data_IF_364188143427
#
_entry.id   IF_364188143427
#
_cell.length_a   1.000
_cell.length_b   1.000
_cell.length_c   1.000
_cell.angle_alpha   90.00
_cell.angle_beta   90.00
_cell.angle_gamma   90.00
#
_symmetry.space_group_name_H-M   'P 1'
#
loop_
_entity.id
_entity.type
_entity.pdbx_description
1 polymer ?
#
# COMPACT_ATOMS: atom_id res chain seq x y z
N UNK A 1 -20.91 -24.64 -2.37
CA UNK A 1 -19.71 -23.39 -2.88
C UNK A 1 -20.20 -22.20 -3.44
N UNK A 2 -20.57 -21.44 -2.72
CA UNK A 2 -21.65 -20.28 -3.00
C UNK A 2 -20.87 -18.96 -3.61
N UNK A 3 -21.39 -18.14 -4.61
CA UNK A 3 -21.20 -17.62 -5.41
C UNK A 3 -20.04 -16.46 -4.77
N UNK A 4 -20.78 -15.85 -3.72
CA UNK A 4 -20.28 -14.66 -2.55
C UNK A 4 -18.76 -15.39 -2.15
N UNK A 5 -18.40 -16.75 -1.87
CA UNK A 5 -16.90 -16.95 -1.45
C UNK A 5 -16.04 -17.21 -2.35
N UNK A 6 -16.86 -17.42 -3.95
CA UNK A 6 -15.79 -17.13 -4.98
C UNK A 6 -15.41 -15.67 -5.59
N UNK A 7 -16.54 -14.81 -5.25
CA UNK A 7 -16.56 -13.73 -5.31
C UNK A 7 -15.13 -12.81 -4.49
N UNK A 8 -15.63 -12.90 -2.78
CA UNK A 8 -14.60 -12.72 -1.97
C UNK A 8 -13.21 -13.44 -2.36
N UNK A 9 -12.89 -14.67 -2.87
CA UNK A 9 -11.55 -14.93 -2.87
C UNK A 9 -11.43 -14.35 -4.15
N UNK A 10 -11.56 -13.90 -4.71
CA UNK A 10 -11.24 -13.43 -6.41
C UNK A 10 -11.03 -11.56 -5.51
N UNK A 11 -11.54 -11.28 -4.87
CA UNK A 11 -11.14 -9.24 -3.96
C UNK A 11 -10.08 -9.89 -3.72
N UNK A 12 -9.30 -10.66 -2.51
CA UNK A 12 -8.33 -11.03 -1.39
C UNK A 12 -7.21 -11.39 -2.73
N UNK A 13 -7.41 -11.41 -3.39
CA UNK A 13 -6.44 -12.72 -4.68
C UNK A 13 -5.92 -10.70 -5.22
N UNK A 14 -6.87 -9.73 -5.59
CA UNK A 14 -6.65 -8.76 -6.26
C UNK A 14 -6.28 -7.73 -5.53
N UNK A 15 -6.52 -7.38 -3.84
CA UNK A 15 -5.86 -6.67 -3.19
C UNK A 15 -4.39 -7.04 -2.86
N UNK A 16 -4.27 -8.80 -2.80
CA UNK A 16 -2.58 -8.91 -2.61
C UNK A 16 -1.66 -8.31 -3.75
N UNK A 17 -2.60 -8.59 -5.19
CA UNK A 17 -2.34 -8.41 -6.18
C UNK A 17 -1.53 -7.04 -5.96
N UNK A 18 -2.80 -6.29 -5.60
CA UNK A 18 -2.10 -3.94 -5.27
C UNK A 18 -0.59 -4.18 -5.06
N UNK A 19 -0.97 -5.04 -3.36
CA UNK A 19 0.44 -5.14 -2.10
C UNK A 19 1.54 -5.13 -2.92
N UNK A 20 1.53 -6.54 -3.50
CA UNK A 20 2.52 -6.76 -4.68
C UNK A 20 3.21 -5.96 -5.72
N UNK A 21 2.19 -5.21 -6.26
CA UNK A 21 2.74 -3.91 -6.85
C UNK A 21 3.28 -2.25 -6.15
N UNK A 22 2.74 -2.78 -4.81
CA UNK A 22 3.26 -1.63 -3.34
C UNK A 22 4.73 -2.14 -3.82
N UNK A 23 5.25 -3.57 -3.77
CA UNK A 23 6.39 -4.21 -3.01
C UNK A 23 7.20 -3.97 -4.15
N UNK A 24 7.02 -4.21 -5.45
CA UNK A 24 7.66 -4.39 -6.74
C UNK A 24 8.23 -2.51 -6.92
N UNK A 25 6.97 -2.04 -7.00
CA UNK A 25 7.16 -0.09 -7.63
C UNK A 25 8.64 0.41 -6.06
N UNK A 26 8.57 -0.04 -5.09
CA UNK A 26 9.27 0.21 -3.99
C UNK A 26 10.36 -0.56 -4.36
N UNK A 27 10.41 -1.48 -4.21
CA UNK A 27 12.03 -2.58 -4.72
C UNK A 27 12.66 -1.74 -5.84
N UNK A 28 11.86 -1.13 -6.88
CA UNK A 28 12.41 -0.56 -7.63
C UNK A 28 12.71 1.01 -8.00
N UNK A 29 12.28 1.43 -6.99
CA UNK A 29 12.10 2.88 -6.87
C UNK A 29 11.23 3.68 -7.80
N UNK A 30 10.36 2.97 -8.45
CA UNK A 30 9.61 3.39 -9.18
C UNK A 30 8.08 4.72 -8.98
N UNK A 31 8.07 5.98 -9.07
CA UNK A 31 7.31 6.54 -8.21
C UNK A 31 6.00 6.34 -9.28
N UNK A 32 6.28 5.54 -10.74
CA UNK A 32 5.05 6.07 -11.78
C UNK A 32 3.82 4.86 -11.01
N UNK A 33 4.81 3.27 -11.33
CA UNK A 33 4.10 2.33 -10.80
C UNK A 33 3.48 2.45 -9.77
N UNK A 34 4.11 3.10 -8.87
CA UNK A 34 3.52 3.12 -7.12
C UNK A 34 2.19 4.17 -7.25
N UNK A 35 2.38 5.27 -7.76
CA UNK A 35 1.31 6.62 -8.43
C UNK A 35 -0.33 6.00 -8.62
N UNK A 36 0.07 4.69 -9.64
CA UNK A 36 -1.01 4.48 -10.63
C UNK A 36 -2.12 3.46 -9.33
N UNK A 37 -1.35 3.44 -8.42
CA UNK A 37 -2.47 2.08 -7.41
C UNK A 37 -3.71 3.12 -6.73
N UNK A 38 -3.30 4.46 -7.09
CA UNK A 38 -3.86 5.42 -6.23
C UNK A 38 -4.82 5.83 -7.05
N UNK A 39 -6.22 6.00 -5.82
CA UNK A 39 -7.19 6.72 -6.13
C UNK A 39 -7.35 8.37 -6.27
N UNK A 40 -8.10 9.04 -7.15
CA UNK A 40 -7.69 10.09 -7.09
C UNK A 40 -7.79 11.34 -6.05
N UNK A 41 -9.04 11.08 -5.52
CA UNK A 41 -9.28 11.80 -4.45
C UNK A 41 -8.25 11.04 -2.83
N UNK A 42 -7.33 9.84 -3.18
CA UNK A 42 -6.83 9.45 -2.00
C UNK A 42 -6.21 10.72 -0.84
N UNK A 43 -5.84 10.21 0.53
CA UNK A 43 -5.27 10.49 1.04
C UNK A 43 -4.16 9.35 2.05
N UNK A 44 -3.00 10.19 2.29
CA UNK A 44 -1.66 9.42 2.47
C UNK A 44 -1.05 9.95 3.59
N UNK A 45 -0.69 9.32 4.82
CA UNK A 45 0.33 9.81 6.20
C UNK A 45 1.38 9.06 6.06
N UNK A 46 2.55 9.42 5.33
CA UNK A 46 4.17 8.92 5.64
C UNK A 46 3.92 8.33 6.86
N UNK A 47 5.17 7.21 7.04
CA UNK A 47 5.49 6.90 8.59
C UNK A 47 6.09 7.76 9.30
N UNK A 48 6.84 8.90 8.73
CA UNK A 48 6.91 10.55 9.64
C UNK A 48 5.75 11.31 9.86
N UNK A 49 4.42 11.11 10.03
CA UNK A 49 3.76 11.43 9.75
C UNK A 49 2.82 12.65 9.09
N UNK A 50 4.08 12.69 7.93
CA UNK A 50 3.63 13.83 6.94
C UNK A 50 2.07 13.52 6.24
N UNK A 51 1.10 14.17 6.30
CA UNK A 51 -0.66 14.06 5.49
C UNK A 51 -0.11 14.76 4.44
N UNK A 52 -0.84 13.78 3.27
CA UNK A 52 -0.62 14.43 1.73
C UNK A 52 -2.63 14.23 1.42
N UNK A 53 -3.22 14.64 0.43
CA UNK A 53 -4.33 14.99 0.58
C UNK A 53 -4.35 14.63 -1.64
N UNK A 54 -4.75 13.91 -1.51
CA UNK A 54 -5.00 14.17 -3.44
C UNK A 54 -4.05 13.54 -3.82
N UNK A 55 -4.37 13.14 -4.86
CA UNK A 55 -3.06 12.42 -5.59
C UNK A 55 -2.39 13.23 -6.15
N UNK A 56 -2.75 14.85 -6.60
CA UNK A 56 -1.61 15.76 -6.90
C UNK A 56 0.05 15.56 -5.83
N UNK A 57 -0.79 15.86 -4.80
CA UNK A 57 -0.16 16.07 -3.43
C UNK A 57 1.13 14.62 -3.12
N UNK A 58 0.19 13.71 -3.57
CA UNK A 58 0.77 11.92 -3.54
C UNK A 58 2.08 12.23 -4.00
N UNK A 59 1.16 12.42 -5.64
CA UNK A 59 2.48 12.59 -6.93
C UNK A 59 3.70 13.37 -6.51
N UNK A 60 3.65 14.81 -6.33
CA UNK A 60 4.73 15.87 -6.10
C UNK A 60 5.88 15.18 -4.73
N UNK A 61 5.11 14.44 -3.72
CA UNK A 61 5.76 13.93 -2.57
C UNK A 61 6.41 12.71 -3.17
N UNK A 62 5.70 11.93 -3.90
CA UNK A 62 6.43 10.35 -4.31
C UNK A 62 7.59 10.85 -5.04
N UNK A 63 7.40 11.52 -6.31
CA UNK A 63 8.46 11.40 -7.04
C UNK A 63 9.72 12.29 -6.86
N UNK A 64 9.25 13.05 -5.71
CA UNK A 64 10.66 13.45 -4.73
C UNK A 64 11.54 12.66 -4.02
N UNK A 65 11.05 11.82 -3.86
CA UNK A 65 11.05 10.90 -2.57
C UNK A 65 11.95 9.72 -2.75
N UNK A 66 10.93 9.12 -3.27
CA UNK A 66 11.16 6.97 -3.81
C UNK A 66 12.51 7.27 -4.60
N UNK A 67 12.72 8.02 -5.62
CA UNK A 67 13.87 8.11 -6.56
C UNK A 67 15.11 8.43 -5.25
N UNK A 68 14.84 8.88 -4.44
CA UNK A 68 15.73 9.86 -3.63
C UNK A 68 16.40 8.86 -2.15
N UNK A 69 15.29 7.83 -2.25
CA UNK A 69 15.43 7.15 -1.09
C UNK A 69 16.51 5.66 -0.47
N UNK A 70 17.22 6.35 0.57
CA UNK A 70 18.46 5.56 0.37
C UNK A 70 17.99 4.63 1.32
N UNK A 71 17.67 3.22 0.94
CA UNK A 71 17.83 2.02 1.48
C UNK A 71 19.23 1.09 0.29
N UNK A 72 19.27 0.05 0.94
CA UNK A 72 20.25 -1.07 0.21
C UNK A 72 19.66 -2.45 1.00
N UNK A 73 19.81 -3.07 -0.60
CA UNK A 73 18.85 -4.43 0.42
C UNK A 73 17.43 -4.44 -0.17
N UNK A 74 16.83 -5.72 0.87
CA UNK A 74 15.47 -6.06 0.50
C UNK A 74 14.25 -5.94 0.69
N UNK A 75 13.24 -4.73 0.34
CA UNK A 75 12.01 -4.36 0.74
C UNK A 75 11.13 -5.80 0.53
N UNK A 76 10.00 -5.77 1.70
CA UNK A 76 9.12 -6.33 1.75
C UNK A 76 7.76 -6.09 2.24
N UNK A 77 6.82 -6.42 1.61
CA UNK A 77 5.29 -6.03 1.75
C UNK A 77 4.71 -7.63 1.74
N UNK A 78 3.80 -7.46 2.72
CA UNK A 78 3.01 -8.81 3.42
C UNK A 78 1.66 -8.48 3.63
N UNK A 79 0.86 -9.29 3.40
CA UNK A 79 -0.46 -8.48 3.43
C UNK A 79 -1.01 -9.53 4.75
N UNK A 80 -1.07 -8.98 5.87
CA UNK A 80 -1.24 -9.71 7.42
C UNK A 80 -2.93 -10.24 7.52
N UNK A 81 -4.13 -8.99 7.32
CA UNK A 81 -5.14 -9.18 7.46
C UNK A 81 -6.01 -8.30 6.31
N UNK A 82 -7.23 -8.74 6.13
CA UNK A 82 -8.18 -8.21 4.92
C UNK A 82 -9.45 -7.80 5.84
N UNK A 83 -9.91 -7.00 5.94
CA UNK A 83 -10.98 -6.56 6.56
C UNK A 83 -12.07 -6.46 5.47
N UNK A 84 -13.08 -6.81 5.01
CA UNK A 84 -14.37 -6.15 4.12
C UNK A 84 -15.27 -5.52 5.49
N UNK A 85 -14.90 -4.12 5.10
CA UNK A 85 -15.98 -3.00 5.52
C UNK A 85 -17.33 -3.27 4.56
N UNK A 86 -17.47 -3.14 3.31
CA UNK A 86 -18.29 -3.33 2.65
C UNK A 86 -17.89 -4.32 0.93
N UNK A 87 -18.92 -4.73 -0.09
CA UNK A 87 -18.09 -5.49 -0.93
C UNK A 87 -17.36 -4.46 -1.55
N UNK A 88 -17.47 -3.30 -1.83
CA UNK A 88 -16.47 -2.42 -2.45
C UNK A 88 -15.50 -1.65 -1.85
N UNK A 89 -15.51 -2.08 -0.39
CA UNK A 89 -14.33 -1.38 0.57
C UNK A 89 -13.60 -2.09 1.61
N UNK A 90 -12.59 -2.58 1.71
CA UNK A 90 -11.63 -3.25 2.50
C UNK A 90 -10.50 -2.37 3.00
N UNK A 91 -10.00 -2.97 4.36
CA UNK A 91 -9.86 -2.54 5.12
C UNK A 91 -8.30 -3.47 5.34
N UNK A 92 -6.92 -3.08 4.88
CA UNK A 92 -5.75 -4.09 4.69
C UNK A 92 -4.81 -3.54 5.52
N UNK A 93 -4.21 -4.30 6.35
CA UNK A 93 -3.04 -4.97 7.09
C UNK A 93 -1.75 -5.31 6.80
N UNK A 94 -0.65 -4.61 6.18
CA UNK A 94 0.15 -5.09 6.15
C UNK A 94 1.56 -4.60 6.70
N UNK A 95 2.34 -5.95 6.58
CA UNK A 95 3.89 -5.85 6.91
C UNK A 95 4.94 -5.66 6.24
N UNK A 96 5.34 -4.09 6.17
CA UNK A 96 6.45 -3.94 5.62
C UNK A 96 7.65 -4.16 6.37
N UNK A 97 8.87 -4.46 5.43
CA UNK A 97 9.95 -4.78 6.28
C UNK A 97 11.01 -4.07 5.32
N UNK A 98 11.80 -3.41 5.77
CA UNK A 98 13.52 -2.95 5.00
C UNK A 98 14.47 -3.80 5.53
N UNK A 99 15.36 -4.75 4.81
CA UNK A 99 16.27 -5.50 5.07
C UNK A 99 17.30 -5.10 4.53
N UNK A 100 18.25 -4.51 5.28
CA UNK A 100 19.23 -4.08 4.94
C UNK A 100 20.58 -4.70 5.80
N UNK A 101 21.79 -5.30 5.74
CA UNK A 101 23.25 -5.55 6.06
C UNK A 101 23.02 -5.41 7.67
N UNK A 102 22.99 -4.29 7.77
CA UNK A 102 23.41 -2.75 9.17
C UNK A 102 22.48 -2.37 9.34
N UNK A 103 21.13 -2.62 9.16
CA UNK A 103 19.27 -2.39 9.79
C UNK A 103 18.56 -2.58 9.33
N UNK A 104 17.23 -2.94 9.99
CA UNK A 104 16.15 -3.82 10.10
C UNK A 104 15.10 -3.01 10.22
N UNK A 105 14.02 -2.37 9.56
CA UNK A 105 13.19 -1.59 9.85
C UNK A 105 11.61 -1.93 9.62
N UNK A 106 10.62 -1.92 10.42
CA UNK A 106 9.18 -2.27 9.87
C UNK A 106 8.25 -1.14 9.96
N UNK A 107 7.57 -1.43 8.99
CA UNK A 107 6.46 -0.69 8.72
C UNK A 107 5.29 -1.25 8.67
N UNK A 108 4.50 -0.50 9.60
CA UNK A 108 2.54 -1.24 9.91
C UNK A 108 1.79 -0.62 8.87
N UNK A 109 1.74 -1.07 7.72
CA UNK A 109 0.66 0.23 6.97
C UNK A 109 -0.47 -0.34 7.06
N UNK A 110 -1.26 0.30 6.77
CA UNK A 110 -3.02 0.39 6.78
C UNK A 110 -3.46 0.96 5.54
N UNK A 111 -3.85 -0.01 4.57
CA UNK A 111 -4.46 0.39 3.18
C UNK A 111 -5.98 0.12 3.46
N UNK A 112 -7.26 1.83 3.42
CA UNK A 112 -8.43 1.38 3.15
C UNK A 112 -8.87 2.02 1.09
N UNK A 113 -8.97 0.36 0.41
CA UNK A 113 -9.05 0.08 -0.75
C UNK A 113 -10.65 0.56 -0.99
N UNK A 114 -10.94 1.14 -2.19
CA UNK A 114 -12.24 0.94 -2.90
C UNK A 114 -12.12 0.13 -4.16
N UNK A 115 -12.97 -0.08 -4.56
CA UNK A 115 -13.16 -1.13 -5.87
C UNK A 115 -13.86 -0.40 -6.67
N UNK A 116 -13.20 -0.09 -7.84
CA UNK A 116 -13.85 1.07 -8.82
C UNK A 116 -14.69 0.66 -9.89
N UNK A 117 -15.99 1.00 -10.59
CA UNK A 117 -16.88 0.18 -11.22
C UNK A 117 -15.97 -0.69 -12.24
N UNK A 118 -14.86 -0.63 -12.86
CA UNK A 118 -14.42 -1.79 -13.90
C UNK A 118 -13.27 -2.68 -12.69
N UNK A 119 -13.40 -3.02 -11.92
CA UNK A 119 -13.56 -3.88 -11.00
C UNK A 119 -11.91 -3.74 -10.08
N UNK A 120 -11.44 -2.54 -10.49
CA UNK A 120 -10.32 -2.68 -10.29
C UNK A 120 -10.19 -2.06 -8.41
N UNK A 121 -9.11 -2.17 -7.72
CA UNK A 121 -8.96 -1.95 -6.26
C UNK A 121 -7.63 -0.83 -6.19
N UNK A 122 -8.10 0.06 -5.64
CA UNK A 122 -7.16 1.76 -5.34
C UNK A 122 -6.86 1.62 -4.31
N UNK A 123 -5.63 2.37 -3.79
CA UNK A 123 -5.57 2.94 -2.57
C UNK A 123 -6.07 4.62 -2.25
N UNK A 124 -6.66 4.49 -1.07
CA UNK A 124 -7.91 5.28 -1.40
C UNK A 124 -7.81 5.93 -0.12
N UNK A 125 -7.76 5.40 1.42
CA UNK A 125 -7.12 6.10 2.59
C UNK A 125 -6.09 4.98 3.51
N UNK A 126 -4.78 5.65 3.12
CA UNK A 126 -3.30 4.84 3.29
C UNK A 126 -2.99 5.68 4.49
N UNK A 127 -2.25 4.95 5.40
CA UNK A 127 -1.28 5.75 6.56
C UNK A 127 -0.30 4.57 6.90
N UNK A 128 0.96 4.82 7.03
CA UNK A 128 1.86 4.13 7.88
C UNK A 128 2.51 4.22 9.07
N UNK A 129 2.88 3.76 9.80
CA UNK A 129 3.60 3.80 10.91
C UNK A 129 4.80 2.80 10.97
N UNK A 130 6.00 3.57 11.89
CA UNK A 130 6.87 2.67 12.39
C UNK A 130 6.29 1.97 13.31
N UNK A 131 7.24 0.54 13.29
CA UNK A 131 6.67 0.12 14.58
C UNK A 131 8.15 0.33 15.43
N UNK A 132 8.04 0.31 16.37
CA UNK A 132 9.15 0.47 17.86
C UNK A 132 9.14 -0.54 18.89
N UNK A 133 10.03 -1.59 18.92
CA UNK A 133 10.26 -2.61 20.07
C UNK A 133 10.35 -1.91 21.25
N UNK A 134 9.37 -2.23 21.82
CA UNK A 134 8.75 -2.52 23.43
C UNK A 134 10.22 -2.41 24.75
#
# INVERSE_FOLDING_TARGET
>A
MNTESTAHAADIEAVKQVVATVEHSQQHKDPDEFLALFHPDAVWTTAHGKVLIGLEAISAFTRKVLPAASWDGKVSYEVVHVLFIRPDVAAVKVRQRYLSPDDESEGAPLYVMTKQDDGRWLLTACQNTGVVTD
#
